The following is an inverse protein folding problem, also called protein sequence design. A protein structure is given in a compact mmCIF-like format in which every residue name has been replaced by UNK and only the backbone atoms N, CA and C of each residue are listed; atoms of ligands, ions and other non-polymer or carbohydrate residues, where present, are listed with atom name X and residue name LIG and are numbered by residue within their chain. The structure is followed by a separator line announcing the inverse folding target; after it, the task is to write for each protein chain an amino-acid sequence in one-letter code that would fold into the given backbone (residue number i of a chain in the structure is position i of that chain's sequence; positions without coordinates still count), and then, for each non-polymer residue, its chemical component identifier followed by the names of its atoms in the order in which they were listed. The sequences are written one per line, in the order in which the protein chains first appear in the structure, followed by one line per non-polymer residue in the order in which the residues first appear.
data_IF_236309856377
#
_entry.id   IF_236309856377
#
_cell.length_a   1.000
_cell.length_b   1.000
_cell.length_c   1.000
_cell.angle_alpha   90.00
_cell.angle_beta   90.00
_cell.angle_gamma   90.00
#
_symmetry.space_group_name_H-M   'P 1'
#
loop_
_entity.id
_entity.type
_entity.pdbx_description
1 polymer ?
#
# COMPACT_ATOMS: atom_id res chain seq x y z
N UNK A 1 5.69 -15.29 14.51
CA UNK A 1 4.95 -14.98 13.66
C UNK A 1 3.81 -14.08 14.33
N UNK A 2 3.24 -13.05 14.43
CA UNK A 2 2.38 -11.91 14.77
C UNK A 2 1.12 -12.00 13.56
N UNK A 3 -0.16 -12.39 14.00
CA UNK A 3 -1.39 -12.15 13.06
C UNK A 3 -2.07 -10.47 13.93
N UNK A 4 -2.86 -10.19 12.98
CA UNK A 4 -3.54 -9.23 13.16
C UNK A 4 -4.82 -10.01 13.30
N UNK A 5 -5.91 -10.54 14.05
CA UNK A 5 -7.18 -11.08 13.96
C UNK A 5 -8.34 -9.97 13.06
N UNK A 6 -9.01 -10.56 12.35
CA UNK A 6 -10.44 -9.24 12.01
C UNK A 6 -11.44 -10.21 12.46
N UNK A 7 -12.50 -10.08 12.83
CA UNK A 7 -13.44 -10.72 13.47
C UNK A 7 -14.49 -11.31 12.08
N UNK A 8 -14.86 -12.34 12.19
CA UNK A 8 -15.81 -13.13 10.63
C UNK A 8 -17.10 -11.94 10.40
N UNK A 9 -17.68 -11.23 11.68
CA UNK A 9 -18.81 -10.80 11.20
C UNK A 9 -18.34 -8.91 10.28
N UNK A 10 -17.23 -8.59 10.47
CA UNK A 10 -17.19 -7.82 10.15
C UNK A 10 -16.41 -7.83 8.55
N UNK A 11 -15.83 -8.73 8.26
CA UNK A 11 -15.62 -9.21 7.36
C UNK A 11 -16.57 -9.47 6.26
N UNK A 12 -17.61 -10.35 7.01
CA UNK A 12 -19.00 -10.77 6.20
C UNK A 12 -19.89 -9.66 5.63
N UNK A 13 -19.75 -8.10 6.81
CA UNK A 13 -20.64 -7.33 6.56
C UNK A 13 -20.25 -6.48 5.22
N UNK A 14 -18.78 -6.58 5.01
CA UNK A 14 -18.43 -6.43 3.74
C UNK A 14 -18.80 -6.29 2.62
N UNK A 15 -19.60 -5.52 1.61
CA UNK A 15 -20.33 -5.47 0.14
C UNK A 15 -19.37 -5.89 -0.78
N UNK A 16 -18.97 -7.09 -0.71
CA UNK A 16 -18.24 -7.54 -1.57
C UNK A 16 -17.77 -8.67 -1.50
N UNK A 17 -17.66 -9.87 -2.77
CA UNK A 17 -17.38 -10.82 -2.78
C UNK A 17 -16.74 -11.70 -1.76
N UNK A 18 -17.33 -12.18 -1.18
CA UNK A 18 -15.81 -13.39 -0.07
C UNK A 18 -14.69 -13.62 -0.13
N UNK A 19 -14.21 -13.82 -1.63
CA UNK A 19 -13.23 -14.31 -2.18
C UNK A 19 -11.99 -12.70 -2.07
N UNK A 20 -12.97 -11.44 -2.21
CA UNK A 20 -11.88 -10.38 -2.28
C UNK A 20 -12.08 -9.39 -0.98
N UNK A 21 -13.04 -10.21 -0.18
CA UNK A 21 -13.00 -9.22 1.22
C UNK A 21 -11.90 -8.98 1.73
N UNK A 22 -10.86 -9.86 2.06
CA UNK A 22 -9.75 -10.21 2.45
C UNK A 22 -8.57 -9.57 2.02
N UNK A 23 -8.53 -9.59 0.43
CA UNK A 23 -7.55 -8.87 -0.67
C UNK A 23 -7.98 -7.24 0.06
N UNK A 24 -9.23 -6.85 -0.06
CA UNK A 24 -9.37 -5.76 0.24
C UNK A 24 -9.23 -4.94 1.61
N UNK A 25 -9.51 -5.66 2.55
CA UNK A 25 -8.92 -5.25 4.08
C UNK A 25 -7.08 -4.76 4.14
N UNK A 26 -6.06 -5.91 3.53
CA UNK A 26 -5.18 -5.80 3.33
C UNK A 26 -4.32 -4.71 2.24
N UNK A 27 -5.31 -4.22 1.19
CA UNK A 27 -4.76 -3.27 0.59
C UNK A 27 -5.35 -2.02 1.30
N UNK A 28 -6.33 -1.80 2.08
CA UNK A 28 -6.43 -0.72 2.75
C UNK A 28 -5.91 -0.64 3.62
N UNK A 29 -5.30 -1.66 4.69
CA UNK A 29 -4.72 -1.49 5.89
C UNK A 29 -3.09 -1.04 4.83
N UNK A 30 -2.47 -1.71 4.05
CA UNK A 30 -1.39 -0.86 3.20
C UNK A 30 -1.37 0.32 3.09
N UNK A 31 -2.69 0.48 2.30
CA UNK A 31 -2.42 2.17 2.03
C UNK A 31 -2.08 3.32 3.17
N UNK A 32 -3.23 2.75 3.82
CA UNK A 32 -3.47 3.85 5.56
C UNK A 32 -2.17 3.74 6.24
N UNK A 33 -1.59 2.82 6.51
CA UNK A 33 0.21 2.39 6.88
C UNK A 33 1.46 3.29 6.26
N UNK A 34 0.96 3.54 4.89
CA UNK A 34 2.01 4.18 3.96
C UNK A 34 1.45 5.41 3.78
N UNK A 35 0.36 5.98 4.05
CA UNK A 35 -0.21 6.97 3.89
C UNK A 35 0.82 7.93 5.50
N UNK A 36 0.38 7.18 6.77
CA UNK A 36 0.70 8.05 8.17
C UNK A 36 2.18 7.59 8.05
N UNK A 37 3.03 6.95 6.77
CA UNK A 37 4.52 6.80 7.01
C UNK A 37 4.62 5.82 7.96
N UNK A 38 3.89 5.03 8.46
CA UNK A 38 4.12 3.78 9.73
C UNK A 38 5.11 2.56 8.64
N UNK A 39 4.40 2.83 7.31
CA UNK A 39 5.28 2.00 6.12
C UNK A 39 5.94 2.42 5.50
N UNK A 40 7.25 1.72 4.94
CA UNK A 40 7.74 2.22 3.93
C UNK A 40 7.00 1.39 2.43
N UNK A 41 7.60 2.20 1.24
CA UNK A 41 6.35 1.58 0.06
C UNK A 41 7.03 0.20 -0.08
N UNK A 42 8.13 -0.80 0.25
CA UNK A 42 8.33 -1.93 0.06
C UNK A 42 7.80 -2.33 0.77
N UNK A 43 7.63 -2.20 2.51
CA UNK A 43 6.48 -2.80 3.19
C UNK A 43 4.70 -2.96 2.70
N UNK A 44 4.73 -1.88 2.41
CA UNK A 44 3.01 -2.05 2.46
C UNK A 44 2.35 -2.18 0.64
N UNK A 45 3.38 -2.34 0.04
CA UNK A 45 3.05 -3.14 -1.04
C UNK A 45 3.25 -4.61 -0.91
N UNK A 46 3.95 -5.11 -0.05
CA UNK A 46 4.39 -6.76 0.32
C UNK A 46 3.00 -7.07 1.03
N UNK A 47 2.34 -6.27 1.85
CA UNK A 47 1.62 -6.29 2.76
C UNK A 47 0.30 -6.40 1.80
N UNK A 48 -0.19 -5.45 0.64
CA UNK A 48 -0.78 -5.25 -0.41
C UNK A 48 -1.16 -6.48 -0.99
N UNK A 49 -0.01 -7.44 -1.51
CA UNK A 49 0.16 -8.31 -2.32
C UNK A 49 0.21 -7.76 -3.64
N UNK A 50 0.83 -6.95 -3.88
CA UNK A 50 0.77 -6.58 -4.92
C UNK A 50 2.10 -5.73 -5.80
N UNK A 51 2.48 -5.98 -7.14
CA UNK A 51 3.82 -5.14 -7.79
C UNK A 51 3.85 -4.02 -7.27
N UNK A 52 5.66 -3.70 -7.71
CA UNK A 52 5.39 -2.38 -7.07
C UNK A 52 4.72 -1.59 -8.07
N UNK A 53 4.45 -1.38 -9.54
CA UNK A 53 3.69 -0.91 -10.75
C UNK A 53 2.25 -0.97 -10.17
N UNK A 54 2.00 -2.38 -9.96
CA UNK A 54 0.28 -1.90 -8.80
C UNK A 54 0.14 -1.00 -8.01
N UNK A 55 1.27 -1.16 -6.75
CA UNK A 55 0.78 -0.59 -5.58
C UNK A 55 0.92 1.18 -6.14
N UNK A 56 2.13 1.67 -7.06
CA UNK A 56 2.07 2.69 -7.56
C UNK A 56 0.97 3.72 -8.40
N UNK A 57 0.09 2.33 -8.89
CA UNK A 57 -1.20 2.72 -9.47
C UNK A 57 -2.22 3.05 -8.38
N UNK A 58 -2.44 2.29 -7.59
CA UNK A 58 -3.06 1.97 -6.21
C UNK A 58 -3.11 3.41 -5.74
N UNK A 59 -2.05 3.42 -5.11
CA UNK A 59 -2.28 4.95 -4.70
C UNK A 59 -2.08 6.44 -5.95
N UNK A 60 -1.56 6.41 -6.68
CA UNK A 60 -2.12 7.34 -8.20
C UNK A 60 -3.51 7.45 -8.51
N UNK A 61 -4.61 6.38 -8.20
CA UNK A 61 -6.21 6.41 -8.22
C UNK A 61 -6.70 6.81 -7.10
N UNK A 62 -6.01 6.72 -5.93
CA UNK A 62 -6.63 6.78 -4.56
C UNK A 62 -5.73 8.18 -3.86
N UNK A 63 -5.12 9.16 -4.75
CA UNK A 63 -4.67 10.63 -4.70
C UNK A 63 -3.60 10.47 -3.40
N UNK A 64 -2.93 9.36 -3.13
CA UNK A 64 -2.33 9.12 -1.84
C UNK A 64 -0.71 9.99 -2.50
N UNK A 65 -0.71 11.16 -1.89
CA UNK A 65 0.81 11.71 -1.73
C UNK A 65 1.69 10.75 -1.50
N UNK A 66 2.98 10.90 -2.17
CA UNK A 66 4.19 10.25 -2.42
C UNK A 66 4.96 10.64 -1.47
N UNK A 67 5.27 9.76 -0.55
CA UNK A 67 7.15 9.80 0.24
C UNK A 67 8.23 10.47 -0.18
N UNK A 68 8.03 10.92 -2.02
CA UNK A 68 9.41 11.52 -2.75
C UNK A 68 9.58 12.42 -2.41
N UNK A 69 11.16 12.40 -1.53
CA UNK A 69 11.61 13.76 -0.98
C UNK A 69 12.10 15.00 -2.19
N UNK A 70 12.46 15.31 -2.02
CA UNK A 70 13.32 16.23 -2.83
C UNK A 70 14.50 15.62 -2.93
N UNK A 71 15.51 15.12 -1.30
CA UNK A 71 16.77 14.24 -1.88
C UNK A 71 16.48 13.11 -2.41
N UNK A 72 15.38 12.28 -3.16
CA UNK A 72 15.00 11.20 -3.60
C UNK A 72 14.91 11.56 -5.15
N UNK A 73 14.38 12.61 -5.76
CA UNK A 73 15.16 13.57 -6.95
C UNK A 73 16.12 13.62 -7.01
N UNK A 74 16.53 14.27 -6.06
CA UNK A 74 18.30 14.42 -6.17
C UNK A 74 19.17 13.31 -6.63
N UNK A 75 18.69 12.08 -5.84
CA UNK A 75 19.23 10.85 -5.82
C UNK A 75 19.56 10.36 -7.69
N UNK A 76 17.80 10.41 -8.32
CA UNK A 76 17.40 10.17 -9.34
C UNK A 76 17.90 11.00 -10.63
N UNK A 77 18.08 12.17 -10.33
CA UNK A 77 18.71 13.15 -11.38
C UNK A 77 20.17 12.96 -11.56
N UNK A 78 20.90 12.37 -10.55
CA UNK A 78 22.50 12.26 -9.90
C UNK A 78 22.88 10.72 -11.03
N UNK A 79 21.92 9.75 -11.12
CA UNK A 79 21.81 8.32 -11.20
C UNK A 79 21.51 8.27 -13.10
N UNK A 80 20.92 9.43 -13.65
CA UNK A 80 20.86 9.63 -14.98
C UNK A 80 21.73 10.35 -15.84
N UNK A 81 22.64 11.41 -15.50
CA UNK A 81 23.84 11.70 -15.33
C UNK A 81 25.16 11.35 -15.41
N UNK A 82 25.24 9.81 -15.36
CA UNK A 82 26.26 9.04 -15.18
C UNK A 82 25.89 7.84 -16.29
#
# INVERSE_FOLDING_TARGET
MSSIDIPSDVLDAMAAPPEDREPIVRQELAVSLYREGYLSFGKARELAGLSKAAFHRLLGDRKIQRHYTEADLALDVAYGQD
#
